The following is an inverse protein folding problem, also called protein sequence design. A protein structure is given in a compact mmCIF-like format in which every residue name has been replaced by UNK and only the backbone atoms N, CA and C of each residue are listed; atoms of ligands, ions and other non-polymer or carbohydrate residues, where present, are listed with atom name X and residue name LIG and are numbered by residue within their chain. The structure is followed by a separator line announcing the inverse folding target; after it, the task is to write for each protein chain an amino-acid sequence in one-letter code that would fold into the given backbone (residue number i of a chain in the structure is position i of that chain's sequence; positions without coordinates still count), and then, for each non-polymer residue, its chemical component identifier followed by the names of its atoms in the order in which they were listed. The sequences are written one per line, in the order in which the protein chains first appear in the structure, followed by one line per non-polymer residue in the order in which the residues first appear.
data_IF_042566155595
#
_entry.id   IF_042566155595
#
_cell.length_a   1.000
_cell.length_b   1.000
_cell.length_c   1.000
_cell.angle_alpha   90.00
_cell.angle_beta   90.00
_cell.angle_gamma   90.00
#
_symmetry.space_group_name_H-M   'P 1'
#
loop_
_entity.id
_entity.type
_entity.pdbx_description
1 polymer ?
#
# COMPACT_ATOMS: atom_id res chain seq x y z
N UNK A 1 -16.23 -1.86 -0.10
CA UNK A 1 -14.83 -2.83 0.43
C UNK A 1 -14.58 -2.07 1.60
N UNK A 2 -13.60 -2.57 2.78
CA UNK A 2 -13.02 -1.76 4.20
C UNK A 2 -11.61 -2.45 4.40
N UNK A 3 -11.22 -1.30 4.50
CA UNK A 3 -9.27 -0.99 5.30
C UNK A 3 -9.35 -1.85 6.51
N UNK A 4 -8.43 -1.64 7.16
CA UNK A 4 -7.73 -2.20 8.23
C UNK A 4 -8.10 -2.05 9.59
N UNK A 5 -8.82 -0.22 9.25
CA UNK A 5 -9.58 0.60 10.39
C UNK A 5 -10.87 0.22 9.99
N UNK A 6 -11.75 -0.88 9.46
CA UNK A 6 -12.82 -0.59 8.92
C UNK A 6 -13.89 0.44 7.91
N UNK A 7 -12.56 1.46 7.31
CA UNK A 7 -13.39 2.59 6.94
C UNK A 7 -13.53 2.14 5.45
N UNK A 8 -14.85 2.72 4.55
CA UNK A 8 -15.06 2.39 3.61
C UNK A 8 -14.39 2.92 2.40
N UNK A 9 -13.80 2.09 1.31
CA UNK A 9 -13.06 2.46 0.00
C UNK A 9 -13.76 2.34 -1.04
N UNK A 10 -13.21 3.26 -1.37
CA UNK A 10 -13.83 3.77 -3.24
C UNK A 10 -12.72 2.65 -3.88
N UNK A 11 -11.61 2.52 -3.33
CA UNK A 11 -10.80 2.24 -4.49
C UNK A 11 -9.27 1.51 -3.65
N UNK A 12 -9.48 0.00 -3.32
CA UNK A 12 -8.23 -0.33 -3.31
C UNK A 12 -6.71 -0.36 -3.58
N UNK A 13 -6.00 0.12 -2.93
CA UNK A 13 -4.46 0.15 -3.92
C UNK A 13 -3.72 -0.95 -3.96
N UNK A 14 -3.45 -0.85 -2.14
CA UNK A 14 -2.46 -2.02 -1.86
C UNK A 14 -2.41 -2.48 -0.42
N UNK A 15 -1.73 -3.91 -0.69
CA UNK A 15 -1.72 -4.39 0.62
C UNK A 15 -0.30 -5.09 1.15
N UNK A 16 0.34 -5.25 2.04
CA UNK A 16 1.11 -6.31 2.61
C UNK A 16 0.75 -7.20 3.35
N UNK A 17 0.71 -8.43 3.45
CA UNK A 17 0.22 -9.50 3.32
C UNK A 17 0.67 -10.74 4.13
N UNK A 18 1.47 -10.96 5.73
CA UNK A 18 2.00 -12.09 6.14
C UNK A 18 1.62 -13.11 5.55
N UNK A 19 2.93 -13.91 5.04
CA UNK A 19 3.19 -15.41 4.14
C UNK A 19 3.95 -16.39 4.73
N UNK A 20 3.58 -16.99 6.18
CA UNK A 20 4.34 -17.79 6.84
C UNK A 20 5.63 -16.77 7.64
N UNK A 21 7.10 -17.36 6.83
CA UNK A 21 7.83 -16.05 7.58
C UNK A 21 8.13 -14.80 6.66
N UNK A 22 7.55 -14.71 5.52
CA UNK A 22 8.04 -13.39 4.18
C UNK A 22 6.16 -12.42 4.53
N UNK A 23 6.41 -11.74 3.85
CA UNK A 23 5.33 -10.53 3.82
C UNK A 23 5.18 -10.50 1.95
N UNK A 24 4.15 -10.36 1.48
CA UNK A 24 4.22 -10.30 0.26
C UNK A 24 3.22 -9.13 -0.12
N UNK A 25 3.69 -8.14 -1.20
CA UNK A 25 3.07 -6.97 -1.78
C UNK A 25 1.86 -7.26 -2.78
N UNK A 26 0.62 -7.24 -2.19
CA UNK A 26 -0.56 -6.92 -2.81
C UNK A 26 -1.14 -6.09 -3.60
N UNK A 27 -1.02 -6.03 -5.14
CA UNK A 27 -1.04 -4.69 -5.63
C UNK A 27 -2.84 -5.10 -6.12
N UNK A 28 -3.33 -3.72 -6.15
CA UNK A 28 -4.66 -3.95 -7.07
C UNK A 28 -4.66 -4.12 -9.01
N UNK A 29 -5.72 -5.27 -8.66
CA UNK A 29 -5.33 -6.21 -9.87
C UNK A 29 -5.17 -5.09 -11.77
N UNK A 30 -6.62 -4.15 -11.77
CA UNK A 30 -6.56 -3.50 -12.29
C UNK A 30 -5.01 -2.57 -12.84
N UNK A 31 -4.82 -1.94 -11.67
CA UNK A 31 -3.37 -0.83 -11.32
C UNK A 31 -2.49 -1.57 -11.77
N UNK A 32 -2.23 -3.06 -11.52
CA UNK A 32 -0.99 -4.28 -11.98
C UNK A 32 -1.22 -4.05 -12.94
N UNK A 33 -2.60 -4.69 -14.17
CA UNK A 33 -2.57 -4.35 -15.27
C UNK A 33 -1.76 -3.69 -16.37
N UNK A 34 -2.15 -2.42 -15.90
CA UNK A 34 -1.56 -1.04 -16.40
C UNK A 34 -0.73 -0.44 -16.27
N UNK A 35 0.10 -1.46 -15.47
CA UNK A 35 1.34 -0.59 -14.53
C UNK A 35 2.67 -0.72 -15.93
N UNK A 36 3.09 0.91 -15.80
CA UNK A 36 4.24 1.24 -16.57
C UNK A 36 5.63 0.69 -15.90
N UNK A 37 6.76 0.34 -17.00
CA UNK A 37 8.39 -0.51 -16.44
C UNK A 37 9.01 0.89 -15.52
N UNK A 38 8.30 1.97 -15.81
CA UNK A 38 9.49 3.32 -15.57
C UNK A 38 9.54 3.57 -14.32
N UNK A 39 7.54 3.35 -13.67
CA UNK A 39 7.06 3.45 -12.77
C UNK A 39 7.25 1.96 -11.81
N UNK A 40 7.25 0.92 -11.89
CA UNK A 40 7.55 -0.57 -11.45
C UNK A 40 8.88 -0.67 -11.31
N UNK A 41 9.96 -0.01 -11.87
CA UNK A 41 11.42 0.13 -11.47
C UNK A 41 11.44 0.91 -10.18
N UNK A 42 10.66 2.31 -10.04
CA UNK A 42 10.47 2.75 -9.01
C UNK A 42 10.25 2.45 -7.49
N UNK A 43 9.03 1.77 -7.71
CA UNK A 43 8.40 1.43 -6.71
C UNK A 43 8.47 0.08 -6.22
N UNK A 44 9.72 -1.07 -6.92
CA UNK A 44 10.07 -2.26 -5.85
C UNK A 44 10.94 -1.91 -5.08
N UNK A 45 12.04 -0.71 -4.83
CA UNK A 45 12.90 -0.58 -3.98
C UNK A 45 12.21 0.09 -2.68
N UNK A 46 11.14 0.75 -3.02
CA UNK A 46 9.89 1.49 -1.91
C UNK A 46 9.24 0.39 -0.81
N UNK A 47 8.44 -0.84 -1.82
CA UNK A 47 7.74 -2.01 -1.52
C UNK A 47 8.89 -2.51 -0.39
N UNK A 48 10.20 -2.83 -1.17
CA UNK A 48 10.97 -3.82 -0.58
C UNK A 48 11.53 -3.11 0.89
N UNK A 49 11.72 -1.87 1.17
CA UNK A 49 11.86 -0.96 2.21
C UNK A 49 10.82 -1.34 3.32
N UNK A 50 9.08 -1.11 2.94
CA UNK A 50 8.46 -1.22 3.56
C UNK A 50 8.14 -3.13 4.07
N UNK A 51 8.60 -3.73 3.64
CA UNK A 51 8.55 -5.05 3.64
C UNK A 51 9.63 -5.75 4.71
N UNK A 52 10.64 -5.29 4.75
CA UNK A 52 11.90 -5.25 5.87
C UNK A 52 11.47 -4.54 6.78
N UNK A 53 10.66 -3.46 6.84
CA UNK A 53 10.36 -2.71 8.35
C UNK A 53 9.41 -3.36 8.88
N UNK A 54 8.18 -3.95 8.04
CA UNK A 54 6.55 -4.43 8.60
C UNK A 54 7.22 -5.95 9.19
N UNK A 55 8.27 -6.83 8.45
CA UNK A 55 8.27 -8.06 8.69
C UNK A 55 9.03 -7.73 10.90
N UNK A 56 9.74 -6.71 10.93
CA UNK A 56 10.32 -7.01 12.19
C UNK A 56 9.32 -7.21 13.39
N UNK A 57 8.00 -6.52 12.49
CA UNK A 57 6.92 -6.57 13.27
C UNK A 57 5.74 -7.29 13.44
N UNK A 58 6.27 -8.55 12.67
CA UNK A 58 5.06 -9.32 12.16
C UNK A 58 4.36 -10.29 13.08
N UNK A 59 5.43 -10.41 14.33
CA UNK A 59 4.63 -11.15 15.23
C UNK A 59 3.63 -10.56 16.50
N UNK A 60 3.71 -9.24 15.96
CA UNK A 60 2.41 -8.29 16.52
C UNK A 60 1.66 -8.02 16.12
N UNK A 61 1.19 -8.24 14.47
CA UNK A 61 0.11 -7.97 13.70
C UNK A 61 -0.68 -9.30 14.24
N UNK A 62 -2.53 -8.86 14.11
CA UNK A 62 -3.23 -9.70 14.35
C UNK A 62 -4.19 -9.71 13.71
N UNK A 63 -3.49 -9.14 12.21
CA UNK A 63 -4.06 -9.51 11.09
C UNK A 63 -2.93 -10.27 10.10
N UNK A 64 -3.42 -10.92 8.74
CA UNK A 64 -2.81 -11.33 7.55
C UNK A 64 -2.33 -10.12 7.27
N UNK A 65 -3.04 -9.24 7.33
CA UNK A 65 -2.89 -8.07 6.45
C UNK A 65 -2.41 -6.96 7.29
N UNK A 66 -1.10 -6.99 7.23
CA UNK A 66 -0.45 -6.10 8.04
C UNK A 66 -0.18 -4.84 8.26
N UNK A 67 -0.37 -4.19 6.65
CA UNK A 67 -0.59 -2.98 6.29
C UNK A 67 -1.44 -2.68 5.28
N UNK A 68 -2.51 -1.46 5.16
CA UNK A 68 -3.23 -1.68 3.59
C UNK A 68 -3.14 -0.15 3.14
N UNK A 69 -3.57 0.28 2.16
CA UNK A 69 -3.11 1.44 1.69
C UNK A 69 -5.06 1.57 0.58
N UNK A 70 -5.13 2.45 0.40
CA UNK A 70 -6.42 2.88 -0.16
C UNK A 70 -6.90 4.00 -0.33
N UNK A 71 -8.31 4.57 -1.60
CA UNK A 71 -8.69 5.24 -1.22
C UNK A 71 -10.26 5.41 -0.82
N UNK A 72 -10.29 6.75 0.42
CA UNK A 72 -11.63 6.52 0.88
C UNK A 72 -12.77 7.00 -0.11
N UNK A 73 -14.02 6.85 0.35
CA UNK A 73 -15.28 7.14 -0.18
C UNK A 73 -15.05 8.55 -0.33
N UNK A 74 -14.21 9.11 0.62
CA UNK A 74 -14.44 10.59 0.26
C UNK A 74 -13.54 11.32 -0.43
N UNK A 75 -12.32 10.41 -1.37
CA UNK A 75 -11.69 10.58 -1.89
C UNK A 75 -10.41 10.71 -1.30
N UNK A 76 -10.59 10.73 -0.37
CA UNK A 76 -9.25 10.43 0.59
C UNK A 76 -8.03 9.26 0.43
N UNK A 77 -6.78 9.48 0.00
CA UNK A 77 -5.82 8.33 0.54
C UNK A 77 -5.64 7.94 2.09
N UNK A 78 -5.81 6.97 2.45
CA UNK A 78 -5.11 6.22 4.07
C UNK A 78 -4.72 4.89 4.04
N UNK A 79 -3.91 5.19 4.78
CA UNK A 79 -2.71 3.98 5.02
C UNK A 79 -2.89 3.80 6.46
N UNK A 80 -3.20 2.31 6.94
CA UNK A 80 -3.29 1.77 8.09
C UNK A 80 -2.79 0.56 8.35
N UNK A 81 -2.11 0.61 9.49
CA UNK A 81 -0.93 -0.99 10.14
C UNK A 81 -2.49 -1.60 10.25
N UNK A 82 -2.09 -2.77 10.62
CA UNK A 82 -2.95 -4.03 11.46
C UNK A 82 -3.49 -3.20 12.97
N UNK A 83 -4.34 -3.36 13.23
CA UNK A 83 -4.99 -2.89 14.48
C UNK A 83 -4.13 -2.94 15.81
N UNK A 84 -3.64 -1.89 16.28
CA UNK A 84 -3.08 -2.10 17.44
C UNK A 84 -1.62 -2.29 17.43
N UNK A 85 -1.19 -3.02 15.94
CA UNK A 85 0.33 -2.94 15.66
C UNK A 85 1.11 -1.45 15.81
N UNK A 86 0.30 -0.32 15.16
CA UNK A 86 1.12 1.32 15.30
C UNK A 86 1.55 1.69 16.91
N UNK A 87 1.09 0.61 17.97
CA UNK A 87 2.01 1.44 19.43
C UNK A 87 2.92 0.42 19.66
N UNK A 88 3.61 -0.44 18.75
CA UNK A 88 4.36 -1.19 19.13
C UNK A 88 5.68 -0.45 18.28
N UNK A 89 5.10 0.26 16.84
CA UNK A 89 6.22 1.01 15.72
C UNK A 89 6.65 1.86 16.37
N UNK A 90 8.36 1.63 16.75
CA UNK A 90 8.97 2.63 16.77
C UNK A 90 8.57 3.69 15.97
N UNK A 91 8.74 5.10 16.91
CA UNK A 91 8.00 6.77 15.93
C UNK A 91 8.99 6.18 14.65
N UNK A 92 10.36 6.86 14.40
CA UNK A 92 10.76 6.52 13.04
C UNK A 92 10.66 5.55 11.72
N UNK A 93 10.37 4.30 12.52
CA UNK A 93 9.79 3.29 11.62
C UNK A 93 8.44 3.70 11.20
N UNK A 94 7.83 4.22 11.69
CA UNK A 94 6.31 4.55 11.84
C UNK A 94 6.26 5.80 10.37
N UNK A 95 7.01 6.41 10.86
CA UNK A 95 7.08 8.04 10.10
C UNK A 95 7.45 7.81 8.76
N UNK A 96 8.83 6.28 8.23
CA UNK A 96 9.32 6.11 6.95
C UNK A 96 8.16 5.26 6.39
N UNK A 97 7.73 4.28 6.92
CA UNK A 97 6.14 3.22 6.70
C UNK A 97 5.15 4.41 5.97
N UNK A 98 4.72 5.24 6.48
CA UNK A 98 3.65 5.59 6.24
C UNK A 98 4.37 6.80 5.31
N UNK A 99 5.34 7.40 4.82
CA UNK A 99 5.99 8.00 3.78
C UNK A 99 6.33 7.44 2.62
N UNK A 100 6.71 6.22 2.54
CA UNK A 100 6.30 5.37 1.72
C UNK A 100 5.83 4.60 1.03
N UNK A 101 4.65 4.22 1.71
CA UNK A 101 3.17 4.10 1.84
C UNK A 101 1.86 5.24 1.12
N UNK A 102 2.63 6.74 1.64
CA UNK A 102 2.21 7.69 0.67
C UNK A 102 2.85 7.79 -1.01
N UNK A 103 4.37 7.43 -0.95
CA UNK A 103 4.99 7.45 -2.44
C UNK A 103 4.21 6.47 -3.37
N UNK A 104 4.14 4.94 -2.52
CA UNK A 104 3.64 3.66 -3.04
C UNK A 104 2.21 4.80 -3.80
N UNK A 105 1.38 5.09 -3.00
CA UNK A 105 -0.28 5.51 -3.53
C UNK A 105 0.28 6.71 -4.95
N UNK A 106 0.94 7.78 -4.39
CA UNK A 106 1.35 8.96 -5.22
C UNK A 106 1.88 8.25 -7.05
N UNK A 107 2.85 6.91 -7.06
CA UNK A 107 3.00 6.11 -8.46
C UNK A 107 1.77 5.33 -8.56
N UNK A 108 0.83 4.94 -7.69
CA UNK A 108 -0.16 4.26 -8.24
C UNK A 108 -1.07 4.81 -9.10
N UNK A 109 -1.81 6.20 -8.70
CA UNK A 109 -2.17 6.99 -8.92
C UNK A 109 -1.48 7.54 -10.25
N UNK A 110 -0.43 7.72 -10.10
CA UNK A 110 -0.10 8.46 -11.88
C UNK A 110 -0.15 7.42 -13.01
N UNK A 111 0.00 5.94 -12.19
CA UNK A 111 -0.31 4.69 -13.37
C UNK A 111 -1.92 5.32 -13.67
N UNK A 112 -2.86 4.96 -12.98
CA UNK A 112 -4.16 5.27 -13.26
C UNK A 112 -4.73 6.81 -13.91
N UNK A 113 -3.54 8.12 -13.67
CA UNK A 113 -3.97 9.31 -14.50
C UNK A 113 -3.23 8.90 -15.78
N UNK A 114 -2.32 8.46 -16.11
CA UNK A 114 -1.80 8.22 -17.07
C UNK A 114 -2.52 7.40 -18.46
N UNK A 115 -3.36 5.88 -17.46
CA UNK A 115 -3.67 5.27 -18.50
C UNK A 115 -5.35 5.91 -18.52
N UNK A 116 -5.74 6.74 -17.90
CA UNK A 116 -7.01 7.76 -18.06
C UNK A 116 -6.75 8.63 -19.62
N UNK A 117 -5.48 9.66 -19.79
CA UNK A 117 -5.52 10.08 -20.44
C UNK A 117 -5.28 9.56 -22.02
N UNK A 118 -4.77 8.13 -21.97
CA UNK A 118 -4.68 7.31 -23.22
C UNK A 118 -5.58 7.40 -23.65
N UNK A 119 -6.91 6.68 -22.81
CA UNK A 119 -8.32 6.36 -23.17
C UNK A 119 -8.72 7.58 -24.02
N UNK A 120 -8.57 8.84 -23.24
CA UNK A 120 -8.89 9.85 -23.85
C UNK A 120 -8.42 10.52 -25.38
N UNK A 121 -7.48 9.89 -25.84
CA UNK A 121 -6.57 10.15 -27.09
C UNK A 121 -6.35 9.18 -28.11
N UNK A 122 -7.46 7.77 -27.64
CA UNK A 122 -7.16 6.70 -28.61
C UNK A 122 -8.59 6.92 -29.03
#
# INVERSE_FOLDING_TARGET
MKNNAGNDLSLFLFRFELRGAGIDFVLNEGIAADMYPDIETKLKPIVHSCCETLLRYRRLSVSITIMDGGILTTGEFEVMLSKGLGQYVAPDDKQRLFQDAKRIADFLTAVMDRRTQEQQTG
#
